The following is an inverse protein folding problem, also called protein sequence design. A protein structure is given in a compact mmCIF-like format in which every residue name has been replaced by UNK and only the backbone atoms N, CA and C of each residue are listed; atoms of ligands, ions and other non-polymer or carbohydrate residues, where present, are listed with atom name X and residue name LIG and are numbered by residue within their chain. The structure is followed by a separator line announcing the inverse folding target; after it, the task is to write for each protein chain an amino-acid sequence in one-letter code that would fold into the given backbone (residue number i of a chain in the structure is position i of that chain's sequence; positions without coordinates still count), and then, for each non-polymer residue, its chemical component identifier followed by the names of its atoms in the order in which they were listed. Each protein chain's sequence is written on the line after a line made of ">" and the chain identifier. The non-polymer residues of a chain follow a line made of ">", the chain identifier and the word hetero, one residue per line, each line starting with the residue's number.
data_IF_086509433019
#
_entry.id   IF_086509433019
#
_cell.length_a   1.000
_cell.length_b   1.000
_cell.length_c   1.000
_cell.angle_alpha   90.00
_cell.angle_beta   90.00
_cell.angle_gamma   90.00
#
_symmetry.space_group_name_H-M   'P 1'
#
loop_
_entity.id
_entity.type
_entity.pdbx_description
1 polymer ?
#
# COMPACT_ATOMS: atom_id res chain seq x y z
N UNK A 1 16.91 -19.06 -5.69
CA UNK A 1 15.41 -19.62 -6.07
C UNK A 1 14.21 -19.07 -6.37
N UNK A 2 13.54 -19.35 -7.24
CA UNK A 2 12.38 -18.41 -8.37
C UNK A 2 11.30 -19.27 -7.74
N UNK A 3 10.38 -18.73 -7.39
CA UNK A 3 8.52 -19.46 -7.46
C UNK A 3 7.67 -18.19 -8.58
N UNK A 4 7.50 -18.82 -9.27
CA UNK A 4 6.32 -18.22 -10.50
C UNK A 4 5.41 -19.62 -11.15
N UNK A 5 4.35 -19.04 -11.50
CA UNK A 5 3.04 -19.36 -12.08
C UNK A 5 3.35 -19.02 -13.80
N UNK A 6 3.25 -20.58 -14.27
CA UNK A 6 3.08 -20.61 -16.07
C UNK A 6 2.34 -21.62 -16.86
N UNK A 7 1.58 -21.24 -17.71
CA UNK A 7 0.75 -22.11 -18.29
C UNK A 7 -0.27 -22.87 -16.92
N UNK A 8 -0.83 -22.60 -16.09
CA UNK A 8 -1.23 -23.27 -14.58
C UNK A 8 -0.34 -24.13 -14.23
N UNK A 9 0.67 -24.04 -14.16
CA UNK A 9 1.61 -24.67 -13.01
C UNK A 9 2.47 -23.88 -12.27
N UNK A 10 1.92 -23.90 -11.43
CA UNK A 10 3.09 -23.59 -10.12
C UNK A 10 5.00 -24.13 -9.97
N UNK A 11 5.40 -23.01 -10.12
CA UNK A 11 7.36 -23.98 -10.34
C UNK A 11 7.69 -23.00 -8.81
N UNK A 12 7.85 -23.60 -7.59
CA UNK A 12 8.65 -23.30 -6.61
C UNK A 12 9.69 -23.89 -6.16
N UNK A 13 10.57 -22.99 -5.65
CA UNK A 13 11.80 -22.75 -5.15
C UNK A 13 12.62 -23.83 -6.31
N UNK A 14 12.50 -22.94 -7.49
CA UNK A 14 13.17 -24.11 -8.78
C UNK A 14 14.26 -22.54 -8.91
N UNK A 15 15.64 -23.24 -9.78
CA UNK A 15 16.31 -22.51 -10.27
C UNK A 15 16.13 -21.94 -11.86
N UNK A 16 16.95 -20.91 -12.07
CA UNK A 16 16.50 -20.06 -13.79
C UNK A 16 16.81 -21.62 -14.71
N UNK A 17 17.76 -21.76 -14.55
CA UNK A 17 17.88 -23.05 -15.60
C UNK A 17 17.02 -24.96 -15.63
N UNK A 18 16.18 -24.79 -14.53
CA UNK A 18 15.42 -26.34 -14.37
C UNK A 18 14.23 -25.65 -14.72
N UNK A 19 13.96 -24.32 -14.79
CA UNK A 19 12.67 -23.41 -15.24
C UNK A 19 12.83 -23.31 -16.70
N UNK A 20 14.20 -23.38 -17.42
CA UNK A 20 14.13 -23.17 -18.34
C UNK A 20 13.68 -24.55 -19.13
N UNK A 21 15.20 -25.32 -18.48
CA UNK A 21 14.79 -26.95 -18.94
C UNK A 21 13.35 -27.50 -19.13
N UNK A 22 12.61 -26.67 -17.88
CA UNK A 22 10.69 -27.18 -17.93
C UNK A 22 10.18 -26.46 -19.15
N UNK A 23 10.76 -25.61 -20.08
CA UNK A 23 9.81 -24.93 -21.22
C UNK A 23 9.34 -23.49 -20.89
N UNK A 24 9.76 -23.21 -19.57
CA UNK A 24 9.33 -21.71 -19.70
C UNK A 24 10.11 -20.80 -20.00
N UNK A 25 9.71 -19.69 -20.91
CA UNK A 25 10.60 -18.82 -21.42
C UNK A 25 11.27 -18.14 -20.75
N UNK A 26 12.61 -17.50 -21.52
CA UNK A 26 13.60 -17.25 -20.67
C UNK A 26 13.05 -15.58 -20.49
N UNK A 27 12.01 -14.70 -21.37
CA UNK A 27 11.85 -13.17 -20.84
C UNK A 27 10.52 -14.02 -19.19
N UNK A 28 10.18 -14.68 -19.17
CA UNK A 28 8.73 -14.96 -17.95
C UNK A 28 10.22 -15.17 -17.05
N UNK A 29 11.38 -16.06 -16.65
CA UNK A 29 12.31 -16.03 -15.73
C UNK A 29 12.68 -14.95 -15.42
N UNK A 30 13.45 -13.52 -16.76
CA UNK A 30 14.31 -12.94 -16.30
C UNK A 30 13.06 -11.74 -15.45
N UNK A 31 11.56 -11.76 -15.75
CA UNK A 31 10.82 -10.65 -14.96
C UNK A 31 10.39 -11.58 -13.92
N UNK A 32 10.91 -12.21 -13.00
CA UNK A 32 10.55 -12.74 -11.86
C UNK A 32 11.68 -12.36 -11.00
N UNK A 33 12.51 -11.38 -10.38
CA UNK A 33 12.77 -10.77 -9.82
C UNK A 33 12.29 -9.50 -9.22
N UNK A 34 12.00 -8.63 -10.57
CA UNK A 34 11.20 -7.82 -10.93
C UNK A 34 9.89 -7.57 -10.09
N UNK A 35 8.90 -9.21 -10.37
CA UNK A 35 7.79 -9.27 -9.56
C UNK A 35 7.57 -9.68 -8.42
N UNK A 36 8.98 -10.32 -7.70
CA UNK A 36 9.07 -10.61 -6.61
C UNK A 36 9.43 -9.27 -5.77
N UNK A 37 10.32 -8.31 -6.13
CA UNK A 37 10.39 -7.20 -5.37
C UNK A 37 9.02 -6.19 -5.03
N UNK A 38 8.32 -6.29 -6.36
CA UNK A 38 7.11 -5.81 -6.52
C UNK A 38 5.96 -5.89 -5.14
N UNK A 39 5.91 -7.44 -5.47
CA UNK A 39 5.35 -8.13 -4.32
C UNK A 39 5.62 -7.67 -2.92
N UNK A 40 6.92 -7.68 -2.72
CA UNK A 40 7.34 -7.46 -1.29
C UNK A 40 7.19 -5.77 -0.84
N UNK A 41 7.54 -4.81 -2.11
CA UNK A 41 6.94 -2.90 -1.42
C UNK A 41 5.41 -3.32 -1.49
N UNK A 42 4.41 -4.43 -2.17
CA UNK A 42 3.22 -3.93 -1.70
C UNK A 42 2.81 -4.52 -0.85
N UNK A 43 3.59 -5.38 0.53
CA UNK A 43 3.28 -5.80 1.43
C UNK A 43 3.80 -4.37 2.37
N UNK A 44 5.03 -4.25 2.18
CA UNK A 44 5.44 -3.49 3.30
C UNK A 44 4.26 -2.01 2.74
N UNK A 45 3.95 -1.64 1.76
CA UNK A 45 3.35 -0.70 1.84
C UNK A 45 2.03 -0.92 2.61
N UNK A 46 1.54 -1.80 2.55
CA UNK A 46 0.09 -2.44 3.32
C UNK A 46 0.67 -2.37 4.91
N UNK A 47 1.71 -2.82 4.81
CA UNK A 47 1.90 -3.02 6.66
C UNK A 47 2.02 -1.65 7.50
N UNK A 48 2.55 -0.74 6.74
CA UNK A 48 2.92 0.52 7.42
C UNK A 48 1.50 1.56 7.29
N UNK A 49 0.57 1.46 6.20
CA UNK A 49 -0.71 1.84 6.10
C UNK A 49 -1.63 1.40 7.42
N UNK A 50 -1.35 0.09 7.34
CA UNK A 50 -2.48 -0.80 8.75
C UNK A 50 -1.49 -0.03 10.10
N UNK A 51 0.09 -0.06 10.00
CA UNK A 51 0.27 0.62 11.61
C UNK A 51 0.26 1.67 11.99
N UNK A 52 -0.23 3.05 10.80
CA UNK A 52 -0.32 3.93 11.06
C UNK A 52 -1.64 4.30 11.30
N UNK A 53 -2.53 3.47 10.40
CA UNK A 53 -4.46 3.15 10.79
C UNK A 53 -4.64 1.93 10.82
N UNK A 54 -5.13 1.71 12.21
CA UNK A 54 -5.80 -0.12 11.95
C UNK A 54 -6.93 -0.31 11.11
N UNK A 55 -7.13 -1.26 10.63
CA UNK A 55 -8.28 -1.90 9.58
C UNK A 55 -9.89 -1.40 10.76
N UNK A 56 -9.90 -1.32 12.01
CA UNK A 56 -10.77 -0.83 12.74
C UNK A 56 -10.72 0.78 12.80
N UNK A 57 -9.81 1.37 13.36
CA UNK A 57 -9.70 3.04 12.88
C UNK A 57 -9.95 3.21 11.86
N UNK A 58 -10.08 2.76 10.41
CA UNK A 58 -10.33 3.03 8.83
C UNK A 58 -11.57 2.77 9.09
N UNK A 59 -12.29 2.06 9.31
CA UNK A 59 -13.50 1.82 9.66
C UNK A 59 -14.67 2.86 10.27
N UNK A 60 -13.80 3.10 11.47
CA UNK A 60 -14.68 4.07 12.42
C UNK A 60 -14.78 5.51 12.01
N UNK A 61 -13.11 6.10 11.23
CA UNK A 61 -13.45 7.31 10.53
C UNK A 61 -14.11 7.33 9.07
N UNK A 62 -14.16 6.20 8.28
CA UNK A 62 -14.88 5.86 6.98
C UNK A 62 -17.09 6.36 7.79
N UNK A 63 -17.30 5.90 8.62
CA UNK A 63 -18.11 5.82 9.61
C UNK A 63 -18.28 7.42 10.08
N UNK A 64 -17.74 7.91 10.97
CA UNK A 64 -17.56 8.89 10.85
C UNK A 64 -18.11 10.26 9.85
N UNK A 65 -17.16 10.13 8.86
CA UNK A 65 -17.04 10.82 8.03
C UNK A 65 -18.58 10.26 6.67
N UNK A 66 -19.30 9.51 7.13
CA UNK A 66 -20.46 9.48 6.45
C UNK A 66 -21.54 10.16 7.54
N UNK A 67 -21.50 10.08 8.57
CA UNK A 67 -22.42 10.54 9.53
C UNK A 67 -22.49 12.31 9.11
N UNK A 68 -20.77 12.78 9.08
CA UNK A 68 -20.77 13.85 9.35
C UNK A 68 -21.06 14.43 7.43
N UNK A 69 -20.83 13.89 6.71
CA UNK A 69 -21.47 14.25 5.37
C UNK A 69 -22.53 14.24 5.03
N UNK A 70 -23.35 13.57 5.52
CA UNK A 70 -24.95 13.53 5.41
C UNK A 70 -25.28 14.49 6.40
N UNK A 71 -24.68 15.89 6.59
CA UNK A 71 -25.33 16.92 7.49
C UNK A 71 -25.11 17.93 6.08
N UNK A 72 -26.03 19.01 6.20
CA UNK A 72 -26.12 19.98 5.74
C UNK A 72 -24.69 21.14 6.47
N UNK A 73 -23.84 21.65 5.28
CA UNK A 73 -22.42 22.05 5.44
C UNK A 73 -22.29 22.95 7.24
N UNK A 74 -23.57 24.10 6.66
CA UNK A 74 -23.29 25.00 7.38
C UNK A 74 -24.06 24.60 8.76
N UNK A 75 -24.67 23.19 8.91
CA UNK A 75 -24.83 22.65 10.34
C UNK A 75 -24.06 21.47 11.13
N UNK A 76 -22.76 21.99 10.17
CA UNK A 76 -21.01 21.33 10.96
C UNK A 76 -20.40 21.59 11.76
N UNK A 77 -20.50 21.07 12.82
CA UNK A 77 -19.10 22.04 13.44
C UNK A 77 -17.84 21.81 13.48
N UNK A 78 -17.15 23.07 13.59
CA UNK A 78 -15.93 22.94 13.99
C UNK A 78 -15.07 22.13 13.67
N UNK A 79 -14.83 20.94 14.55
CA UNK A 79 -14.38 19.70 14.88
C UNK A 79 -14.89 18.39 13.71
N UNK A 80 -16.07 18.52 13.04
CA UNK A 80 -16.60 18.19 11.80
C UNK A 80 -16.18 18.38 10.81
N UNK A 81 -16.18 19.64 10.60
CA UNK A 81 -15.30 19.86 9.58
C UNK A 81 -13.62 19.32 9.47
N UNK A 82 -13.17 19.65 10.55
CA UNK A 82 -11.39 18.95 10.98
C UNK A 82 -11.59 17.71 10.83
N UNK A 83 -12.65 16.48 11.20
CA UNK A 83 -13.08 15.48 11.12
C UNK A 83 -12.85 14.64 9.63
N UNK A 84 -13.51 15.49 9.09
CA UNK A 84 -13.67 15.29 7.07
C UNK A 84 -12.72 15.50 6.38
N UNK A 85 -11.70 17.10 7.15
CA UNK A 85 -10.04 16.98 6.18
C UNK A 85 -9.41 15.82 6.86
N UNK A 86 -9.34 15.54 7.60
CA UNK A 86 -8.27 14.71 8.43
C UNK A 86 -8.43 12.78 7.96
N UNK A 87 -9.86 13.09 7.58
CA UNK A 87 -10.04 11.60 6.71
C UNK A 87 -9.42 11.68 5.04
N UNK A 88 -9.82 13.30 4.81
CA UNK A 88 -9.40 13.29 3.32
C UNK A 88 -8.11 13.05 3.06
N UNK A 89 -7.20 13.83 3.80
CA UNK A 89 -5.57 13.59 4.06
C UNK A 89 -5.23 12.48 4.00
N UNK A 90 -6.24 11.79 4.99
CA UNK A 90 -5.43 10.13 5.16
C UNK A 90 -5.88 9.11 4.17
N UNK A 91 -6.61 8.95 2.94
CA UNK A 91 -7.37 8.94 1.36
C UNK A 91 -5.77 9.59 0.98
N UNK A 92 -5.65 10.81 0.61
CA UNK A 92 -4.48 11.32 -0.15
C UNK A 92 -3.08 10.64 0.39
N UNK A 93 -2.92 10.20 1.54
CA UNK A 93 -1.75 9.76 1.91
C UNK A 93 -1.77 8.23 1.90
N UNK A 94 -3.03 7.45 1.85
CA UNK A 94 -3.07 6.48 1.10
C UNK A 94 -2.77 6.06 -0.41
N UNK A 95 -2.76 7.05 -1.31
CA UNK A 95 -2.87 7.21 -2.76
C UNK A 95 -1.36 7.51 -2.52
N UNK A 96 -0.79 8.43 -2.14
CA UNK A 96 0.70 8.43 -2.34
C UNK A 96 1.77 7.67 -2.19
N UNK A 97 1.26 6.68 -0.80
CA UNK A 97 1.77 5.39 -0.33
C UNK A 97 1.34 4.64 -1.44
N UNK A 98 0.62 4.32 -1.80
CA UNK A 98 0.40 3.54 -3.17
C UNK A 98 1.00 3.79 -4.71
N UNK A 99 1.43 4.71 -4.61
CA UNK A 99 1.86 5.59 -6.02
C UNK A 99 3.55 5.48 -5.62
N UNK A 100 3.81 5.83 -4.62
CA UNK A 100 5.37 5.27 -3.98
C UNK A 100 5.78 3.49 -4.45
N UNK A 101 5.12 2.78 -4.37
CA UNK A 101 5.09 1.38 -4.66
C UNK A 101 5.69 1.00 -5.99
N UNK A 102 5.05 1.70 -7.08
CA UNK A 102 5.53 2.12 -8.52
C UNK A 102 6.94 2.25 -8.60
N UNK A 103 7.20 3.68 -8.33
CA UNK A 103 8.63 4.52 -8.17
C UNK A 103 9.67 3.36 -7.38
N UNK A 104 9.27 3.19 -6.22
CA UNK A 104 10.34 2.24 -5.23
C UNK A 104 10.35 0.52 -6.57
N UNK A 105 9.63 0.24 -6.92
CA UNK A 105 9.75 -1.16 -7.46
C UNK A 105 10.35 -0.76 -9.22
N UNK A 106 10.28 0.17 -9.68
CA UNK A 106 11.20 1.02 -10.67
C UNK A 106 12.51 0.90 -10.44
N UNK A 107 13.28 1.35 -9.69
CA UNK A 107 14.48 1.10 -8.52
C UNK A 107 14.87 0.17 -7.94
N UNK A 108 15.67 -0.73 -8.73
CA UNK A 108 16.46 -1.52 -7.82
C UNK A 108 17.46 -1.49 -6.57
N UNK A 109 18.33 -0.20 -6.72
CA UNK A 109 19.15 0.28 -5.19
C UNK A 109 17.75 0.93 -4.77
N UNK A 110 16.46 1.03 -4.79
CA UNK A 110 16.12 1.79 -3.36
C UNK A 110 15.77 1.23 -2.15
N UNK A 111 16.04 1.23 -1.33
CA UNK A 111 15.78 0.78 0.17
C UNK A 111 14.25 1.22 0.18
N UNK A 112 13.45 0.20 -0.07
CA UNK A 112 12.06 0.69 0.04
C UNK A 112 11.92 0.23 1.98
N UNK A 113 12.82 -0.62 2.55
CA UNK A 113 12.50 -0.49 4.47
C UNK A 113 12.82 0.65 4.96
N UNK A 114 13.65 1.36 4.28
CA UNK A 114 13.66 2.62 5.06
C UNK A 114 12.36 3.40 5.02
N UNK A 115 12.07 4.31 5.97
CA UNK A 115 11.13 5.10 6.45
C UNK A 115 11.24 6.41 5.60
N UNK A 116 12.17 7.06 5.12
CA UNK A 116 12.35 7.80 4.33
C UNK A 116 11.72 7.74 2.92
N UNK A 117 11.95 6.69 2.31
CA UNK A 117 11.24 6.03 1.05
C UNK A 117 10.16 6.11 0.88
N UNK A 118 9.04 6.42 1.79
CA UNK A 118 7.65 6.46 2.11
C UNK A 118 7.15 8.29 2.03
N UNK A 119 6.35 8.68 1.60
CA UNK A 119 5.31 9.15 2.24
C UNK A 119 5.41 9.84 3.75
N UNK A 120 5.66 11.26 4.14
CA UNK A 120 5.49 11.16 5.46
C UNK A 120 3.73 10.85 6.21
N UNK A 121 3.66 11.15 6.95
CA UNK A 121 2.35 10.59 7.47
C UNK A 121 1.66 11.78 8.61
N UNK A 122 0.86 12.81 7.58
CA UNK A 122 0.43 13.81 7.96
C UNK A 122 -0.10 13.94 9.50
N UNK A 123 0.08 14.88 10.22
CA UNK A 123 -0.02 15.26 11.15
C UNK A 123 -1.59 15.04 11.48
N UNK A 124 -2.75 15.75 10.36
CA UNK A 124 -4.03 15.52 10.21
C UNK A 124 -4.55 13.93 10.67
N UNK A 125 -3.57 13.18 9.80
CA UNK A 125 -4.43 11.84 9.96
C UNK A 125 -4.18 11.23 11.49
N UNK A 126 -3.00 11.59 11.90
CA UNK A 126 -2.67 11.09 13.06
C UNK A 126 -3.71 11.61 14.01
N UNK A 127 -3.97 12.89 14.03
CA UNK A 127 -5.14 13.10 15.05
C UNK A 127 -6.55 12.61 14.74
N UNK A 128 -6.77 12.49 13.38
CA UNK A 128 -8.04 11.45 13.47
C UNK A 128 -8.33 10.07 13.51
N UNK A 129 -7.44 9.68 13.74
CA UNK A 129 -6.92 8.31 14.36
C UNK A 129 -7.33 7.99 15.39
N UNK A 130 -6.43 9.17 16.19
CA UNK A 130 -6.21 9.26 17.48
C UNK A 130 -7.61 9.34 18.45
N UNK A 131 -9.16 9.91 17.03
CA UNK A 131 -10.28 9.19 17.96
C UNK A 131 -10.64 8.12 18.28
N UNK A 132 -10.00 7.07 17.37
CA UNK A 132 -10.44 5.95 16.84
C UNK A 132 -9.49 4.66 17.96
#
# INVERSE_FOLDING_TARGET
>A
MLTLEHNGKTYANWTAADLAAAGVPQQVIDAVPAQMRLKKIKAECRRRIYEAQSAESQMNMATAAAVISGKAVDARTAEEAGILDGVGQALDWVTAMRNAVDVLAADPASDYLADAAWPPLPAAVQNVVALY
#
